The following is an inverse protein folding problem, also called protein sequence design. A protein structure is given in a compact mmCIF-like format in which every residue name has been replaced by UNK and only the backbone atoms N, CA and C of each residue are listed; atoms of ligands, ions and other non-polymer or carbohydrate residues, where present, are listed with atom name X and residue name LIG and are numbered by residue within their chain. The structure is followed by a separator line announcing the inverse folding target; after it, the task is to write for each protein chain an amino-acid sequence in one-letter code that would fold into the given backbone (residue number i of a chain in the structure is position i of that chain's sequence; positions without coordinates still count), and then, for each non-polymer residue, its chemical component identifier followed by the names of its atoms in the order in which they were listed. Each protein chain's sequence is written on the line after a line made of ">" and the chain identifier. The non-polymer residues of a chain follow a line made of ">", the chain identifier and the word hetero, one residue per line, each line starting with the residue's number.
data_IF_605454450472
#
_entry.id   IF_605454450472
#
_cell.length_a   1.000
_cell.length_b   1.000
_cell.length_c   1.000
_cell.angle_alpha   90.00
_cell.angle_beta   90.00
_cell.angle_gamma   90.00
#
_symmetry.space_group_name_H-M   'P 1'
#
loop_
_entity.id
_entity.type
_entity.pdbx_description
1 polymer ?
#
# COMPACT_ATOMS: atom_id res chain seq x y z
N UNK A 1 27.23 5.01 14.64
CA UNK A 1 26.22 4.87 14.91
C UNK A 1 25.67 3.98 16.07
N UNK A 2 24.94 4.30 17.16
CA UNK A 2 24.45 4.06 18.08
C UNK A 2 23.81 2.18 18.18
N UNK A 3 23.91 1.67 18.76
CA UNK A 3 23.12 0.23 18.72
C UNK A 3 21.72 0.57 18.49
N UNK A 4 21.75 1.49 19.48
CA UNK A 4 19.84 1.73 19.85
C UNK A 4 19.08 2.57 18.71
N UNK A 5 20.14 3.20 18.40
CA UNK A 5 19.78 4.17 16.69
C UNK A 5 19.27 3.50 15.70
N UNK A 6 20.21 2.45 15.41
CA UNK A 6 19.62 1.35 14.54
C UNK A 6 18.69 0.20 14.70
N UNK A 7 18.38 0.01 15.91
CA UNK A 7 17.26 -0.79 16.52
C UNK A 7 15.40 0.25 16.09
N UNK A 8 15.66 0.93 16.41
CA UNK A 8 14.66 2.11 16.33
C UNK A 8 14.20 2.35 15.00
N UNK A 9 15.31 3.20 14.11
CA UNK A 9 15.23 2.41 12.86
C UNK A 9 14.73 1.85 11.73
N UNK A 10 15.24 0.28 12.11
CA UNK A 10 14.97 -0.89 11.29
C UNK A 10 12.93 -0.72 12.31
N UNK A 11 12.58 -0.62 13.20
CA UNK A 11 11.18 -0.55 14.19
C UNK A 11 10.53 0.29 13.11
N UNK A 12 11.04 1.05 12.84
CA UNK A 12 10.37 2.51 12.41
C UNK A 12 9.95 2.07 10.68
N UNK A 13 11.32 1.29 9.97
CA UNK A 13 11.12 0.98 8.53
C UNK A 13 10.02 -0.56 8.90
N UNK A 14 9.96 -0.94 9.31
CA UNK A 14 8.94 -2.11 9.55
C UNK A 14 7.41 -2.18 9.52
N UNK A 15 7.52 -0.44 10.91
CA UNK A 15 6.14 -0.15 10.89
C UNK A 15 5.49 0.38 9.53
N UNK A 16 6.36 1.16 8.93
CA UNK A 16 6.14 1.86 7.08
C UNK A 16 5.48 0.70 6.62
N UNK A 17 6.54 -0.28 6.26
CA UNK A 17 5.89 -1.41 5.76
C UNK A 17 4.88 -1.91 6.01
N UNK A 18 4.67 -2.27 7.05
CA UNK A 18 3.45 -3.17 7.71
C UNK A 18 2.24 -2.36 7.42
N UNK A 19 2.50 -0.89 7.57
CA UNK A 19 1.57 0.27 6.97
C UNK A 19 0.95 0.01 5.24
N UNK A 20 1.91 0.09 5.11
CA UNK A 20 1.75 0.05 3.28
C UNK A 20 1.02 -1.25 3.10
N UNK A 21 1.62 -1.96 3.27
CA UNK A 21 0.76 -3.59 3.03
C UNK A 21 -0.54 -3.37 3.07
N UNK A 22 -0.92 -2.74 4.53
CA UNK A 22 -2.37 -3.14 5.09
C UNK A 22 -3.04 -1.86 4.14
N UNK A 23 -2.49 -0.72 3.51
CA UNK A 23 -3.27 0.21 2.47
C UNK A 23 -3.60 -0.65 1.39
N UNK A 24 -2.44 -0.94 0.87
CA UNK A 24 -2.26 -1.77 -0.38
C UNK A 24 -3.39 -2.84 -0.12
N UNK A 25 -3.75 -3.46 0.48
CA UNK A 25 -4.36 -4.55 0.44
C UNK A 25 -5.89 -3.82 0.74
N UNK A 26 -6.27 -3.10 1.29
CA UNK A 26 -7.61 -2.42 1.47
C UNK A 26 -7.95 -2.00 0.59
N UNK A 27 -7.16 -0.99 -0.66
CA UNK A 27 -7.08 -0.37 -1.40
C UNK A 27 -7.50 -1.03 -2.24
N UNK A 28 -6.80 -2.39 -3.09
CA UNK A 28 -7.17 -3.20 -3.89
C UNK A 28 -8.68 -3.68 -3.69
N UNK A 29 -8.98 -4.25 -2.49
CA UNK A 29 -10.75 -4.84 -2.69
C UNK A 29 -11.24 -3.78 -2.87
N UNK A 30 -11.05 -2.69 -2.61
CA UNK A 30 -12.28 -1.22 -3.07
C UNK A 30 -12.01 -0.85 -4.76
N UNK A 31 -11.05 -1.14 -5.08
CA UNK A 31 -10.68 -1.05 -6.76
C UNK A 31 -11.09 -1.83 -7.80
N UNK A 32 -12.11 -0.76 -8.58
CA UNK A 32 -13.03 -1.59 -9.03
C UNK A 32 -14.57 -1.71 -8.74
N UNK A 33 -14.59 -1.69 -7.53
CA UNK A 33 -15.96 -1.41 -6.89
C UNK A 33 -16.58 -0.27 -7.57
N UNK A 34 -18.00 -1.12 -7.94
CA UNK A 34 -19.14 -0.09 -8.51
C UNK A 34 -19.71 1.02 -7.27
N UNK A 35 -19.52 2.04 -7.41
CA UNK A 35 -20.58 2.87 -6.60
C UNK A 35 -21.54 3.54 -7.06
N UNK A 36 -22.85 3.67 -6.66
CA UNK A 36 -24.06 4.20 -6.88
C UNK A 36 -24.17 5.69 -5.79
N UNK A 37 -24.51 6.86 -6.32
CA UNK A 37 -25.23 8.04 -5.64
C UNK A 37 -25.93 8.36 -6.83
N UNK A 38 -26.86 9.29 -6.30
CA UNK A 38 -27.99 10.25 -6.83
C UNK A 38 -28.25 9.65 -8.18
N UNK A 39 -28.40 8.26 -8.72
CA UNK A 39 -28.51 8.37 -9.81
C UNK A 39 -27.27 7.84 -11.02
N UNK A 40 -26.38 8.00 -10.25
CA UNK A 40 -25.14 7.59 -10.83
C UNK A 40 -24.62 6.71 -10.07
N UNK A 41 -23.90 6.33 -11.57
CA UNK A 41 -22.67 4.59 -11.30
C UNK A 41 -21.67 4.44 -11.80
N UNK A 42 -20.45 4.40 -11.08
CA UNK A 42 -18.68 4.59 -11.40
C UNK A 42 -18.39 3.48 -10.81
N UNK A 43 -17.36 3.07 -11.33
CA UNK A 43 -16.37 2.10 -10.65
C UNK A 43 -15.12 3.30 -9.71
N UNK A 44 -14.77 2.77 -8.87
CA UNK A 44 -13.77 3.00 -7.94
C UNK A 44 -12.50 2.92 -8.51
N UNK A 45 -11.42 3.69 -8.99
CA UNK A 45 -10.32 3.76 -10.03
C UNK A 45 -9.45 4.05 -8.54
N UNK A 46 -8.59 3.14 -8.00
CA UNK A 46 -7.31 3.72 -7.50
C UNK A 46 -5.98 3.24 -8.08
N UNK A 47 -6.46 3.12 -9.33
CA UNK A 47 -5.02 2.59 -10.04
C UNK A 47 -3.56 3.27 -9.87
N UNK A 48 -3.89 4.63 -9.59
CA UNK A 48 -2.75 5.43 -9.16
C UNK A 48 -2.13 5.35 -8.06
N UNK A 49 -2.74 4.85 -7.04
CA UNK A 49 -2.61 4.66 -5.44
C UNK A 49 -2.33 3.69 -5.04
N UNK A 50 -2.32 2.85 -5.79
CA UNK A 50 -1.89 1.19 -5.89
C UNK A 50 -0.36 0.97 -6.41
N UNK A 51 -0.01 2.03 -7.89
CA UNK A 51 1.21 2.39 -8.38
C UNK A 51 2.46 2.85 -7.18
N UNK A 52 1.81 4.00 -6.73
CA UNK A 52 2.47 4.64 -5.79
C UNK A 52 2.88 3.68 -4.37
N UNK A 53 1.68 2.92 -3.83
CA UNK A 53 2.09 2.41 -2.35
C UNK A 53 2.87 0.75 -3.09
N UNK A 54 3.28 0.62 -4.34
CA UNK A 54 3.71 -0.63 -5.10
C UNK A 54 5.87 -0.01 -5.52
N UNK A 55 5.57 1.03 -5.46
CA UNK A 55 6.85 2.25 -5.95
C UNK A 55 7.50 2.03 -4.88
N UNK A 56 7.09 2.34 -3.48
CA UNK A 56 7.53 2.55 -2.05
C UNK A 56 7.75 1.61 -1.54
N UNK A 57 6.63 0.24 -1.62
CA UNK A 57 7.30 -0.99 -0.97
C UNK A 57 8.51 -1.49 -1.75
N UNK A 58 8.64 -1.44 -3.41
CA UNK A 58 10.02 -1.40 -4.03
C UNK A 58 11.08 -1.26 -3.82
N UNK A 59 11.16 0.16 -2.88
CA UNK A 59 12.14 1.14 -3.18
C UNK A 59 12.25 0.85 -1.63
N UNK A 60 11.78 -0.14 -0.60
CA UNK A 60 12.33 -0.88 0.58
C UNK A 60 12.71 -1.90 0.33
N UNK A 61 12.77 -2.20 -0.81
CA UNK A 61 13.62 -4.14 -1.26
C UNK A 61 12.12 -4.94 -1.12
N UNK A 62 11.13 -4.47 -1.13
CA UNK A 62 10.40 -5.56 -0.99
C UNK A 62 9.43 -5.71 -2.21
N UNK A 63 9.67 -7.08 -3.36
CA UNK A 63 8.86 -6.97 -4.21
C UNK A 63 7.29 -7.44 -4.28
N UNK A 64 6.35 -6.56 -4.94
CA UNK A 64 5.12 -6.61 -4.12
C UNK A 64 4.60 -7.81 -6.11
N UNK A 65 5.22 -8.00 -6.73
CA UNK A 65 4.65 -8.87 -7.54
C UNK A 65 3.92 -10.12 -7.07
N UNK A 66 4.15 -10.40 -5.84
CA UNK A 66 3.74 -11.90 -4.99
C UNK A 66 2.48 -11.37 -4.39
N UNK A 67 1.77 -10.27 -4.92
CA UNK A 67 0.69 -9.69 -3.73
C UNK A 67 -0.48 -9.40 -5.06
N UNK A 68 -0.58 -10.13 -6.88
CA UNK A 68 -1.27 -10.56 -7.30
C UNK A 68 -2.18 -11.70 -7.17
N UNK A 69 -2.52 -11.51 -6.02
CA UNK A 69 -4.18 -12.70 -6.15
C UNK A 69 -5.42 -12.34 -6.65
#
# INVERSE_FOLDING_TARGET
>A
MRADEWVREAERESRLVDALYKARYVISLHNGMTVRCDGDEWALDFGQELKMIDAALKTAGIDTRRLRQ
#
